data_IF_726643637430
#
_entry.id   IF_726643637430
#
_cell.length_a   1.000
_cell.length_b   1.000
_cell.length_c   1.000
_cell.angle_alpha   90.00
_cell.angle_beta   90.00
_cell.angle_gamma   90.00
#
_symmetry.space_group_name_H-M   'P 1'
#
loop_
_entity.id
_entity.type
_entity.pdbx_description
1 polymer ?
#
# COMPACT_ATOMS: atom_id res chain seq x y z
N UNK A 1 -6.44 0.17 10.40
CA UNK A 1 -4.90 0.17 10.04
C UNK A 1 -4.13 0.27 11.32
N UNK A 2 -4.86 0.85 12.75
CA UNK A 2 -3.91 0.81 13.81
C UNK A 2 -3.98 -0.55 14.86
N UNK A 3 -4.76 -1.23 14.63
CA UNK A 3 -4.30 -2.54 14.96
C UNK A 3 -3.87 -3.79 14.44
N UNK A 4 -3.76 -3.43 13.29
CA UNK A 4 -4.08 -4.41 12.30
C UNK A 4 -2.43 -4.40 11.44
N UNK A 5 -2.11 -3.56 11.17
CA UNK A 5 -0.78 -3.25 10.86
C UNK A 5 0.06 -3.94 12.34
N UNK A 6 -0.49 -3.80 13.49
CA UNK A 6 0.26 -4.39 14.46
C UNK A 6 0.25 -5.77 14.72
N UNK A 7 -0.61 -6.73 14.16
CA UNK A 7 -0.99 -8.08 13.86
C UNK A 7 0.17 -8.89 12.42
N UNK A 8 1.29 -8.55 12.68
CA UNK A 8 1.87 -9.73 12.59
C UNK A 8 1.75 -10.52 13.23
N UNK A 9 1.19 -11.41 13.27
CA UNK A 9 0.97 -13.01 14.02
C UNK A 9 1.92 -12.97 15.36
N UNK A 10 1.76 -12.67 16.80
CA UNK A 10 2.34 -12.95 17.63
C UNK A 10 2.96 -14.39 17.46
N UNK A 11 3.86 -14.38 16.73
CA UNK A 11 5.32 -15.16 17.19
C UNK A 11 6.02 -15.31 18.49
N UNK A 12 5.39 -16.11 19.14
CA UNK A 12 6.20 -16.33 20.63
C UNK A 12 7.07 -16.15 20.52
N UNK A 13 7.88 -15.28 20.99
CA UNK A 13 9.11 -15.18 20.70
C UNK A 13 9.72 -15.59 21.99
N UNK A 14 11.17 -16.02 21.68
CA UNK A 14 11.90 -15.98 22.65
C UNK A 14 11.79 -14.75 23.22
N UNK A 15 12.96 -14.77 24.72
CA UNK A 15 13.20 -13.60 25.35
C UNK A 15 14.33 -13.35 24.89
N UNK A 16 15.11 -14.13 24.35
CA UNK A 16 16.77 -13.77 23.68
C UNK A 16 16.65 -12.82 22.54
N UNK A 17 15.53 -13.14 21.68
CA UNK A 17 15.16 -12.52 20.11
C UNK A 17 14.85 -11.14 20.58
N UNK A 18 14.24 -10.81 21.34
CA UNK A 18 14.32 -9.00 21.88
C UNK A 18 15.33 -8.29 22.32
N UNK A 19 16.32 -9.36 23.17
CA UNK A 19 17.89 -8.80 23.77
C UNK A 19 18.29 -8.43 22.79
N UNK A 20 18.47 -9.24 21.57
CA UNK A 20 19.68 -8.55 20.88
C UNK A 20 19.20 -7.57 19.85
N UNK A 21 18.00 -7.68 19.75
CA UNK A 21 17.30 -6.61 18.63
C UNK A 21 17.25 -5.21 19.27
N UNK A 22 17.22 -5.42 20.89
CA UNK A 22 17.23 -4.01 21.68
C UNK A 22 18.92 -3.86 21.56
N UNK A 23 19.86 -4.64 22.14
CA UNK A 23 21.39 -3.83 21.76
C UNK A 23 21.50 -3.72 20.64
N UNK A 24 21.06 -4.01 19.16
CA UNK A 24 21.48 -3.72 18.01
C UNK A 24 21.12 -1.97 17.97
N UNK A 25 19.34 -2.11 18.20
CA UNK A 25 18.73 -0.30 18.44
C UNK A 25 18.93 0.48 19.04
N UNK A 26 20.03 0.13 20.37
CA UNK A 26 20.85 0.83 21.26
C UNK A 26 22.08 1.53 20.06
N UNK A 27 22.44 0.57 19.34
CA UNK A 27 23.83 1.37 18.75
C UNK A 27 22.95 1.95 17.20
N UNK A 28 22.06 1.88 17.27
CA UNK A 28 21.32 2.77 16.32
C UNK A 28 20.96 4.26 16.13
N UNK A 29 21.45 4.56 17.80
CA UNK A 29 21.17 5.97 18.36
C UNK A 29 21.35 7.56 17.31
N UNK A 30 20.98 7.91 16.45
CA UNK A 30 21.63 8.97 15.77
C UNK A 30 19.97 10.19 15.89
N UNK A 31 20.63 11.57 15.71
CA UNK A 31 19.87 12.39 15.58
C UNK A 31 19.12 12.66 14.27
N UNK A 32 18.18 12.00 13.59
CA UNK A 32 17.83 12.25 12.08
C UNK A 32 17.53 13.55 12.07
N UNK A 33 17.02 14.60 12.64
CA UNK A 33 15.96 15.69 12.87
C UNK A 33 16.73 16.71 11.80
N UNK A 34 17.93 16.99 12.08
CA UNK A 34 19.17 17.68 10.72
C UNK A 34 19.01 17.31 9.25
N UNK A 35 18.83 16.46 9.12
CA UNK A 35 18.72 15.56 7.69
C UNK A 35 16.93 16.41 6.78
N UNK A 36 16.09 16.51 8.06
CA UNK A 36 14.72 17.46 7.30
C UNK A 36 14.93 18.30 6.81
N UNK A 37 16.24 19.03 7.18
CA UNK A 37 16.56 20.46 6.69
C UNK A 37 17.56 20.86 5.71
N UNK A 38 18.04 19.03 5.27
CA UNK A 38 18.88 19.21 4.17
C UNK A 38 18.41 20.04 2.63
N UNK A 39 19.75 20.35 2.27
CA UNK A 39 19.58 21.33 0.78
C UNK A 39 19.28 19.95 -0.40
N UNK A 40 20.21 18.85 0.23
CA UNK A 40 19.85 18.03 -1.03
C UNK A 40 18.62 17.12 -0.67
N UNK A 41 17.46 17.52 -0.24
CA UNK A 41 16.23 16.88 0.40
C UNK A 41 15.33 16.85 -1.04
N UNK A 42 15.27 15.88 -1.72
CA UNK A 42 14.08 15.45 -3.29
C UNK A 42 12.43 15.92 -2.52
N UNK A 43 12.58 15.30 -1.51
CA UNK A 43 11.26 16.04 -0.86
C UNK A 43 11.58 16.12 1.03
N UNK A 44 11.15 17.28 0.95
CA UNK A 44 11.23 17.63 2.76
C UNK A 44 9.95 18.06 3.31
N UNK A 45 8.82 17.57 4.13
CA UNK A 45 7.93 17.72 4.47
C UNK A 45 7.87 18.23 5.85
N UNK A 46 7.65 19.70 6.24
CA UNK A 46 7.21 20.64 7.89
C UNK A 46 6.94 19.22 8.46
N UNK A 47 6.90 19.35 9.50
CA UNK A 47 6.57 19.30 10.61
C UNK A 47 4.92 19.21 10.90
N UNK A 48 4.29 18.59 10.98
CA UNK A 48 2.70 17.92 11.04
C UNK A 48 2.69 16.99 12.28
N UNK A 49 1.96 17.49 13.07
CA UNK A 49 1.73 16.63 14.29
C UNK A 49 2.54 15.74 14.96
N UNK A 50 3.64 16.38 15.30
CA UNK A 50 5.04 15.53 15.37
C UNK A 50 5.60 14.51 14.60
N UNK A 51 5.69 14.52 13.26
CA UNK A 51 5.66 13.56 12.20
C UNK A 51 6.48 14.89 11.21
N UNK A 52 7.80 14.49 10.83
CA UNK A 52 8.56 15.32 9.60
C UNK A 52 8.65 14.32 8.80
N UNK A 53 8.70 14.50 7.58
CA UNK A 53 9.51 13.68 6.43
C UNK A 53 10.23 14.00 5.57
N UNK A 54 11.15 13.31 4.99
CA UNK A 54 12.21 13.59 4.41
C UNK A 54 12.58 12.58 3.13
N UNK A 55 12.96 12.81 1.84
CA UNK A 55 13.40 11.83 0.74
C UNK A 55 15.35 12.53 0.39
N UNK A 56 15.98 11.49 0.82
CA UNK A 56 17.18 11.87 0.53
C UNK A 56 17.96 10.76 -0.62
N UNK A 57 18.82 10.86 -1.69
CA UNK A 57 19.80 9.86 -2.06
C UNK A 57 20.75 9.24 -0.83
N UNK A 58 21.30 8.24 -1.14
CA UNK A 58 22.29 7.66 -0.18
C UNK A 58 23.16 8.74 -0.35
N UNK A 59 23.88 9.22 -1.28
CA UNK A 59 24.78 10.46 -1.27
C UNK A 59 25.01 11.38 -0.78
N UNK A 60 23.57 12.29 -0.50
CA UNK A 60 23.19 13.16 0.62
C UNK A 60 22.94 12.72 1.91
N UNK A 61 23.18 11.65 2.57
CA UNK A 61 23.27 10.84 3.49
C UNK A 61 24.57 11.29 4.03
N UNK A 62 24.95 11.20 5.46
CA UNK A 62 26.34 11.31 6.34
C UNK A 62 26.66 10.08 6.76
N UNK A 63 27.70 9.32 6.48
CA UNK A 63 28.02 7.83 6.46
C UNK A 63 27.28 7.39 7.98
N UNK A 64 27.72 8.24 9.10
CA UNK A 64 26.93 7.86 10.13
C UNK A 64 25.41 7.95 10.64
N UNK A 65 24.64 8.66 9.83
CA UNK A 65 23.37 8.33 9.57
C UNK A 65 23.22 6.72 8.73
N UNK A 66 23.52 6.55 7.47
CA UNK A 66 23.53 5.18 6.59
C UNK A 66 23.67 4.02 7.85
N UNK A 67 24.64 3.98 8.52
CA UNK A 67 25.29 3.34 9.64
C UNK A 67 24.10 3.10 11.08
N UNK A 68 23.32 4.13 11.02
CA UNK A 68 22.47 4.06 12.21
C UNK A 68 21.13 3.70 11.46
N UNK A 69 20.90 3.95 10.16
CA UNK A 69 19.98 3.25 9.15
C UNK A 69 19.87 1.98 9.22
N UNK A 70 20.68 1.44 8.91
CA UNK A 70 21.26 0.05 8.55
C UNK A 70 20.32 -0.97 10.41
N UNK A 71 21.57 -0.64 10.80
CA UNK A 71 21.45 -0.81 12.62
C UNK A 71 19.86 -0.92 12.79
N UNK A 72 19.28 0.06 12.75
CA UNK A 72 17.93 0.56 12.50
C UNK A 72 17.08 -0.72 12.05
N UNK A 73 17.32 -0.32 11.11
CA UNK A 73 16.24 -1.30 10.14
C UNK A 73 16.41 -3.12 10.57
N UNK A 74 17.88 -3.32 10.95
CA UNK A 74 18.01 -5.01 11.24
C UNK A 74 17.19 -4.71 12.63
N UNK A 75 17.52 -4.20 13.56
CA UNK A 75 16.97 -4.18 14.50
C UNK A 75 15.11 -4.10 14.89
N UNK A 76 14.84 -3.42 13.73
CA UNK A 76 12.95 -3.76 13.78
C UNK A 76 12.78 -5.08 13.10
N UNK A 77 13.51 -5.27 12.04
CA UNK A 77 13.29 -6.57 11.39
C UNK A 77 13.63 -7.90 12.39
N UNK A 78 14.55 -7.76 13.32
CA UNK A 78 14.99 -8.54 14.83
C UNK A 78 13.33 -8.80 15.71
N UNK A 79 12.93 -7.70 15.48
CA UNK A 79 11.72 -7.77 16.29
C UNK A 79 10.16 -7.45 15.47
N UNK A 80 10.28 -7.80 14.08
CA UNK A 80 9.32 -8.37 13.27
C UNK A 80 9.37 -10.23 12.78
N UNK A 81 10.78 -10.34 13.44
CA UNK A 81 10.83 -11.61 13.41
C UNK A 81 11.17 -12.22 11.65
N UNK A 82 11.73 -10.95 11.31
CA UNK A 82 12.10 -11.12 9.46
C UNK A 82 13.31 -11.68 9.42
N UNK A 83 14.60 -11.56 10.48
CA UNK A 83 15.33 -12.33 10.21
C UNK A 83 15.45 -13.12 11.17
N UNK A 84 15.93 -14.25 11.08
CA UNK A 84 16.26 -15.46 12.03
C UNK A 84 17.73 -14.53 12.94
N UNK A 85 17.54 -14.84 14.49
CA UNK A 85 18.31 -13.74 15.60
C UNK A 85 19.57 -14.87 15.39
N UNK A 86 19.41 -16.00 15.60
CA UNK A 86 20.70 -17.54 15.76
C UNK A 86 21.70 -16.85 14.05
N UNK A 87 21.21 -17.04 13.33
CA UNK A 87 22.25 -16.62 12.03
C UNK A 87 22.52 -14.62 11.98
N UNK A 88 21.94 -14.20 12.92
CA UNK A 88 22.63 -12.82 12.57
C UNK A 88 23.62 -12.68 13.82
N UNK A 89 23.55 -13.58 14.66
CA UNK A 89 24.95 -13.54 15.97
C UNK A 89 25.93 -14.44 15.08
N UNK A 90 25.48 -15.55 14.56
CA UNK A 90 26.44 -16.10 13.86
C UNK A 90 27.55 -15.25 12.77
N UNK A 91 26.68 -14.46 12.00
CA UNK A 91 27.08 -13.42 10.95
C UNK A 91 27.98 -12.65 11.54
N UNK A 92 27.65 -12.42 13.20
CA UNK A 92 27.94 -10.92 13.72
C UNK A 92 27.72 -10.02 13.25
N UNK A 93 26.47 -9.82 12.96
CA UNK A 93 25.71 -8.16 12.23
C UNK A 93 25.29 -7.56 13.56
N UNK A 94 25.89 -6.41 13.57
CA UNK A 94 25.32 -5.15 14.12
C UNK A 94 24.53 -4.32 13.50
N UNK A 95 24.31 -4.27 11.92
CA UNK A 95 23.86 -3.73 11.00
C UNK A 95 23.63 -4.07 9.74
N UNK A 96 22.38 -4.22 8.72
CA UNK A 96 22.63 -4.86 7.44
C UNK A 96 24.04 -4.68 7.02
N UNK A 97 24.50 -5.02 5.83
CA UNK A 97 25.92 -5.06 5.09
C UNK A 97 25.71 -3.64 4.42
N UNK A 98 26.84 -2.74 4.06
CA UNK A 98 26.79 -1.81 3.40
C UNK A 98 26.44 -1.56 1.87
N UNK A 99 26.77 -3.25 1.30
CA UNK A 99 26.97 -3.44 -0.14
C UNK A 99 25.51 -3.19 -0.17
N UNK A 100 24.88 -3.51 0.80
CA UNK A 100 23.10 -3.76 0.28
C UNK A 100 22.55 -2.20 0.18
N UNK A 101 23.02 -1.25 -0.19
CA UNK A 101 22.75 0.21 -0.09
C UNK A 101 23.75 1.00 -1.64
N UNK A 102 23.13 1.24 -2.39
CA UNK A 102 23.72 1.98 -3.78
C UNK A 102 23.60 3.32 -3.37
N UNK A 103 24.77 4.22 -4.24
CA UNK A 103 24.81 5.26 -4.12
C UNK A 103 23.87 6.31 -4.34
N UNK A 104 22.51 5.93 -4.92
CA UNK A 104 21.60 6.44 -5.60
C UNK A 104 20.38 5.99 -4.73
N UNK A 105 20.04 4.93 -4.24
CA UNK A 105 19.58 4.26 -3.41
C UNK A 105 18.56 5.66 -2.83
N UNK A 106 16.93 5.85 -2.86
CA UNK A 106 15.93 6.85 -2.11
C UNK A 106 15.48 6.16 -0.50
N UNK A 107 16.08 7.35 0.07
CA UNK A 107 15.78 6.95 1.63
C UNK A 107 14.79 7.83 1.78
N UNK A 108 13.14 7.60 2.23
CA UNK A 108 12.38 8.02 2.78
C UNK A 108 12.50 7.78 4.65
N UNK A 109 12.21 8.56 4.73
CA UNK A 109 12.51 9.12 6.58
C UNK A 109 11.21 9.95 7.04
N UNK A 110 10.34 8.99 7.71
CA UNK A 110 9.72 9.78 9.05
C UNK A 110 9.89 9.85 10.32
N UNK A 111 10.35 10.64 10.68
CA UNK A 111 11.11 11.54 12.11
C UNK A 111 10.37 12.41 13.26
N UNK A 112 10.18 11.59 14.37
CA UNK A 112 9.99 12.70 15.36
C UNK A 112 10.09 13.80 15.89
N UNK A 113 9.70 14.80 16.84
CA UNK A 113 10.24 15.89 17.33
C UNK A 113 11.77 16.08 17.62
N UNK A 114 12.30 14.68 18.41
CA UNK A 114 13.39 14.20 18.79
C UNK A 114 14.20 13.78 18.32
N UNK A 115 14.31 14.12 16.61
CA UNK A 115 14.83 13.15 15.61
C UNK A 115 14.80 11.99 15.90
N UNK A 116 13.92 11.12 16.06
CA UNK A 116 14.15 9.77 16.05
C UNK A 116 13.34 9.33 14.89
N UNK A 117 13.45 8.05 14.45
CA UNK A 117 13.03 7.65 13.08
C UNK A 117 11.75 6.66 14.02
N UNK A 118 10.52 7.10 13.17
CA UNK A 118 9.58 6.55 13.58
C UNK A 118 8.81 5.88 12.13
N UNK A 119 9.49 6.21 11.04
CA UNK A 119 8.92 4.73 10.18
C UNK A 119 10.24 5.21 8.87
N UNK A 120 10.22 4.18 7.78
CA UNK A 120 11.60 3.97 7.02
C UNK A 120 11.19 3.43 5.80
N UNK A 121 11.40 3.61 4.50
CA UNK A 121 11.27 2.99 3.26
C UNK A 121 12.45 3.23 2.54
N UNK A 122 13.21 2.61 1.67
CA UNK A 122 14.01 2.51 0.91
C UNK A 122 13.67 2.66 -0.69
N UNK A 123 13.78 3.25 -1.56
CA UNK A 123 13.76 3.01 -3.29
C UNK A 123 15.06 2.83 -4.34
N UNK A 124 14.92 1.82 -4.54
CA UNK A 124 16.14 1.25 -4.78
C UNK A 124 16.18 1.10 -6.29
N UNK A 125 17.06 1.45 -7.24
CA UNK A 125 17.20 1.34 -8.75
C UNK A 125 18.88 0.21 -8.69
N UNK A 126 18.55 -1.23 -9.11
CA UNK A 126 20.35 -2.17 -9.29
C UNK A 126 21.03 -1.35 -10.19
N UNK A 127 22.17 -1.30 -10.06
CA UNK A 127 23.26 -0.90 -10.58
C UNK A 127 23.07 -1.60 -11.73
N UNK A 128 23.82 -1.06 -13.06
CA UNK A 128 23.94 -2.11 -14.28
C UNK A 128 22.71 -2.13 -15.37
N UNK A 129 22.13 -1.32 -15.00
CA UNK A 129 20.41 -1.60 -15.51
C UNK A 129 20.39 -0.75 -17.16
N UNK A 130 21.51 0.67 -16.88
CA UNK A 130 21.29 1.47 -18.18
C UNK A 130 21.37 0.59 -19.64
N UNK A 131 20.54 1.26 -20.36
CA UNK A 131 20.30 0.63 -21.84
C UNK A 131 19.49 -0.33 -21.88
N UNK A 132 19.35 -1.44 -21.00
CA UNK A 132 18.28 -2.60 -21.00
C UNK A 132 16.94 -2.06 -20.61
N UNK A 133 16.09 -2.99 -21.34
CA UNK A 133 14.61 -3.03 -21.62
C UNK A 133 14.55 -4.27 -20.48
N UNK A 134 12.94 -3.81 -19.73
CA UNK A 134 12.38 -5.20 -18.67
C UNK A 134 12.43 -6.52 -19.37
N UNK A 135 11.98 -6.54 -20.57
CA UNK A 135 11.98 -7.79 -21.03
C UNK A 135 12.94 -8.83 -21.76
N UNK A 136 14.65 -8.26 -21.59
CA UNK A 136 15.55 -7.95 -21.60
C UNK A 136 16.07 -9.68 -21.07
N UNK A 137 16.32 -10.99 -21.26
CA UNK A 137 16.67 -11.78 -20.43
C UNK A 137 17.85 -11.69 -19.86
N UNK A 138 18.99 -11.35 -20.07
CA UNK A 138 20.52 -10.92 -19.64
C UNK A 138 20.73 -9.61 -18.64
N UNK A 139 19.23 -8.73 -18.26
CA UNK A 139 19.35 -7.70 -17.69
C UNK A 139 20.29 -7.95 -16.00
N UNK A 140 20.88 -7.33 -15.07
CA UNK A 140 20.73 -7.59 -13.72
C UNK A 140 19.07 -7.95 -12.94
N UNK A 141 19.26 -8.79 -11.90
CA UNK A 141 17.93 -8.95 -11.25
C UNK A 141 17.79 -8.05 -10.42
N UNK A 142 16.04 -7.52 -10.55
CA UNK A 142 15.81 -6.99 -9.22
C UNK A 142 15.90 -8.30 -8.23
N UNK A 143 15.97 -7.11 -6.86
CA UNK A 143 15.89 -7.57 -5.52
C UNK A 143 14.46 -9.08 -5.61
N UNK A 144 13.36 -8.88 -5.58
CA UNK A 144 12.68 -9.22 -5.58
C UNK A 144 12.88 -10.12 -7.14
N UNK A 145 13.68 -10.12 -7.64
CA UNK A 145 13.72 -11.43 -8.69
C UNK A 145 14.26 -12.06 -8.42
N UNK A 146 15.61 -11.81 -6.95
CA UNK A 146 16.35 -13.06 -6.81
C UNK A 146 15.54 -14.01 -5.80
N UNK A 147 14.85 -13.49 -5.04
CA UNK A 147 13.89 -13.77 -4.14
C UNK A 147 12.56 -14.92 -4.67
N UNK A 148 11.91 -14.12 -6.26
CA UNK A 148 10.62 -15.32 -7.08
C UNK A 148 11.23 -15.14 -8.01
N UNK A 149 12.44 -15.13 -8.75
CA UNK A 149 12.24 -15.51 -9.89
C UNK A 149 11.88 -14.80 -10.54
N UNK A 150 11.91 -14.47 -12.47
CA UNK A 150 11.06 -14.17 -13.39
C UNK A 150 9.63 -14.80 -14.07
N UNK A 151 9.42 -16.06 -13.11
CA UNK A 151 8.27 -16.68 -14.06
C UNK A 151 6.87 -15.78 -13.93
N UNK A 152 6.55 -14.95 -12.81
CA UNK A 152 5.82 -14.44 -12.67
C UNK A 152 5.11 -13.22 -13.91
N UNK A 153 6.25 -12.68 -14.47
CA UNK A 153 6.05 -11.59 -15.02
C UNK A 153 5.69 -11.90 -16.69
N UNK A 154 5.66 -13.24 -16.96
CA UNK A 154 4.77 -13.89 -18.02
C UNK A 154 2.78 -13.62 -18.12
N UNK A 155 2.80 -13.30 -17.16
CA UNK A 155 0.94 -12.94 -16.74
C UNK A 155 1.13 -11.37 -16.97
N UNK A 156 2.32 -10.76 -17.10
CA UNK A 156 2.35 -9.27 -17.75
C UNK A 156 2.31 -8.63 -18.70
N UNK A 157 1.57 -7.10 -19.36
CA UNK A 157 1.63 -6.96 -20.44
C UNK A 157 2.09 -5.62 -20.22
N UNK A 158 2.39 -4.63 -21.57
CA UNK A 158 3.11 -3.37 -21.90
C UNK A 158 4.32 -3.30 -20.91
N UNK A 159 5.39 -4.27 -20.92
CA UNK A 159 6.61 -4.06 -19.81
C UNK A 159 7.36 -3.96 -20.61
N UNK A 160 7.41 -5.28 -21.54
CA UNK A 160 8.33 -5.68 -22.38
C UNK A 160 9.75 -4.98 -22.84
N UNK A 161 9.06 -3.55 -23.76
CA UNK A 161 9.72 -2.51 -24.13
C UNK A 161 10.44 -1.86 -23.21
N UNK A 162 10.12 -1.52 -21.98
CA UNK A 162 9.70 -0.28 -20.50
C UNK A 162 11.31 -0.32 -20.27
N UNK A 163 12.14 0.96 -20.14
CA UNK A 163 13.35 0.76 -20.41
C UNK A 163 13.16 0.67 -18.45
N UNK A 164 14.74 -0.19 -17.89
CA UNK A 164 14.75 -0.33 -16.83
C UNK A 164 15.33 0.84 -15.74
N UNK A 165 15.80 1.89 -16.48
CA UNK A 165 15.86 3.13 -15.85
C UNK A 165 14.79 3.60 -15.18
N UNK A 166 13.18 3.31 -15.97
CA UNK A 166 12.21 3.56 -15.20
C UNK A 166 11.87 2.76 -14.36
N UNK A 167 12.31 1.77 -14.09
CA UNK A 167 12.04 0.89 -12.94
C UNK A 167 12.47 0.65 -11.69
N UNK A 168 11.50 1.48 -10.49
CA UNK A 168 12.53 1.38 -9.15
C UNK A 168 12.01 -0.02 -8.29
N UNK A 169 12.16 -0.27 -7.34
CA UNK A 169 12.15 -1.35 -6.28
C UNK A 169 11.73 -0.75 -5.08
N UNK A 170 10.38 -0.67 -4.66
CA UNK A 170 10.07 -0.16 -3.11
C UNK A 170 10.49 -1.16 -2.12
N UNK A 171 11.67 -1.14 -1.47
CA UNK A 171 11.97 -1.92 -0.40
C UNK A 171 11.93 -1.63 1.10
N UNK A 172 12.44 -2.24 1.79
CA UNK A 172 12.65 -1.97 3.11
C UNK A 172 11.70 -1.11 4.10
N UNK A 173 10.52 -1.23 3.92
CA UNK A 173 9.85 -0.65 4.49
C UNK A 173 9.39 -1.01 5.84
N UNK A 174 9.86 -0.40 7.12
CA UNK A 174 9.82 -0.62 8.44
C UNK A 174 9.39 0.44 9.33
N UNK A 175 9.06 0.48 10.33
CA UNK A 175 8.03 0.85 11.59
C UNK A 175 8.98 1.01 12.72
N UNK A 176 9.07 1.92 13.56
CA UNK A 176 9.43 1.97 15.18
C UNK A 176 8.81 0.92 15.87
N UNK A 177 9.20 -0.52 15.77
CA UNK A 177 8.14 -1.47 16.93
C UNK A 177 8.36 -1.19 18.16
N UNK A 178 9.27 -0.89 18.57
CA UNK A 178 9.26 -0.28 20.39
C UNK A 178 8.27 0.68 20.44
N UNK A 179 7.98 1.64 19.60
CA UNK A 179 6.35 2.53 20.07
C UNK A 179 5.16 2.24 20.56
N UNK A 180 4.45 2.40 21.50
CA UNK A 180 3.31 2.01 22.05
C UNK A 180 2.36 1.97 20.41
N UNK A 181 1.58 0.81 20.89
CA UNK A 181 0.53 0.98 19.75
C UNK A 181 -0.47 2.39 19.72
N UNK A 182 -0.63 3.27 20.71
CA UNK A 182 -1.19 3.89 20.77
C UNK A 182 -0.44 5.51 20.39
N UNK A 183 0.91 5.20 20.31
CA UNK A 183 1.67 6.55 19.90
C UNK A 183 0.68 7.31 19.09
N UNK A 184 0.21 8.93 18.82
CA UNK A 184 0.02 8.94 17.29
C UNK A 184 0.47 9.49 16.20
N UNK A 185 1.99 9.51 16.64
CA UNK A 185 3.28 9.98 15.59
C UNK A 185 3.23 9.29 14.62
N UNK A 186 3.46 7.94 15.39
CA UNK A 186 4.01 6.63 14.94
C UNK A 186 3.26 6.05 14.20
N UNK A 187 1.72 6.24 14.52
CA UNK A 187 0.80 5.52 13.46
C UNK A 187 -0.16 6.67 12.44
N UNK A 188 0.45 7.76 12.47
CA UNK A 188 0.72 8.85 11.25
C UNK A 188 1.72 8.48 10.11
N UNK A 189 2.79 7.95 10.79
CA UNK A 189 4.02 8.06 9.86
C UNK A 189 4.45 7.63 8.97
N UNK A 190 3.58 6.29 8.42
CA UNK A 190 3.63 5.49 7.40
C UNK A 190 2.94 6.15 5.93
N UNK A 191 1.66 6.85 6.68
CA UNK A 191 1.16 7.44 5.95
C UNK A 191 1.41 9.03 5.15
N UNK A 192 2.10 9.96 6.03
CA UNK A 192 3.11 10.38 5.79
C UNK A 192 4.24 10.44 4.89
N UNK A 193 4.70 9.32 5.17
CA UNK A 193 5.73 8.91 4.23
C UNK A 193 5.24 8.61 2.92
N UNK A 194 3.69 7.63 2.66
CA UNK A 194 3.24 7.28 1.54
C UNK A 194 2.96 8.45 0.66
N UNK A 195 2.82 9.76 1.48
CA UNK A 195 1.96 11.09 0.39
C UNK A 195 3.64 11.90 0.07
N UNK A 196 4.53 11.59 0.70
CA UNK A 196 6.22 12.29 0.34
C UNK A 196 6.61 11.16 -1.16
N UNK A 197 6.56 9.92 -0.72
CA UNK A 197 6.62 9.30 -2.23
C UNK A 197 6.02 9.58 -2.95
N UNK A 198 4.44 9.42 -3.50
CA UNK A 198 3.61 10.14 -3.72
C UNK A 198 3.85 11.58 -4.61
N UNK A 199 4.41 12.54 -4.05
CA UNK A 199 4.54 13.80 -4.06
C UNK A 199 5.68 13.43 -4.62
N UNK A 200 6.90 12.80 -4.47
CA UNK A 200 8.30 12.70 -5.52
C UNK A 200 7.96 11.80 -6.59
N UNK A 201 6.99 11.21 -6.93
CA UNK A 201 6.83 11.16 -8.45
C UNK A 201 6.38 11.67 -9.45
N UNK A 202 5.87 12.69 -8.52
CA UNK A 202 5.03 13.75 -9.07
C UNK A 202 5.83 15.30 -9.54
N UNK A 203 7.32 15.11 -8.78
CA UNK A 203 8.45 16.04 -9.23
C UNK A 203 8.91 16.32 -10.26
N UNK A 204 9.10 17.26 -10.70
CA UNK A 204 9.77 17.27 -13.06
C UNK A 204 10.96 16.56 -13.06
N UNK A 205 12.04 16.55 -11.76
CA UNK A 205 13.21 16.08 -11.91
C UNK A 205 13.34 14.48 -12.10
N UNK A 206 12.23 13.86 -11.83
CA UNK A 206 12.06 12.47 -10.93
C UNK A 206 10.53 11.88 -12.02
N UNK A 207 9.66 13.17 -12.37
CA UNK A 207 7.95 12.86 -12.89
C UNK A 207 8.89 11.83 -14.72
N UNK A 208 8.70 10.66 -14.64
CA UNK A 208 8.85 9.93 -16.17
C UNK A 208 10.12 9.44 -15.69
N UNK A 209 10.92 9.58 -14.95
CA UNK A 209 11.83 8.68 -14.77
C UNK A 209 11.58 7.59 -13.77
N UNK A 210 10.32 8.05 -12.73
CA UNK A 210 9.74 6.84 -11.70
C UNK A 210 8.48 6.08 -12.62
N UNK A 211 8.46 5.63 -13.55
CA UNK A 211 7.09 4.45 -14.18
C UNK A 211 6.63 3.33 -13.52
N UNK A 212 7.66 2.65 -13.07
CA UNK A 212 7.43 1.39 -12.75
C UNK A 212 8.07 1.58 -11.31
N UNK A 213 7.09 0.62 -10.43
CA UNK A 213 7.36 0.31 -9.19
C UNK A 213 7.63 -1.29 -8.66
N UNK A 214 8.32 -2.03 -7.96
CA UNK A 214 8.12 -3.47 -8.45
C UNK A 214 8.60 -4.09 -6.94
N UNK A 215 8.10 -5.22 -6.29
CA UNK A 215 8.87 -5.84 -5.20
C UNK A 215 8.47 -6.51 -4.30
N UNK A 216 8.37 -7.11 -3.35
CA UNK A 216 7.64 -7.91 -2.49
C UNK A 216 6.84 -7.98 -1.48
N UNK A 217 5.93 -8.38 -0.93
CA UNK A 217 5.19 -8.29 -0.12
C UNK A 217 4.33 -9.00 0.88
N UNK A 218 4.08 -9.11 1.99
CA UNK A 218 2.89 -9.96 2.74
C UNK A 218 1.56 -8.94 2.29
N UNK A 219 0.84 -9.70 1.57
CA UNK A 219 -0.17 -9.40 0.55
C UNK A 219 -1.29 -9.19 2.19
N UNK A 220 -1.18 -9.53 2.75
CA UNK A 220 -2.02 -9.40 4.44
C UNK A 220 -1.43 -7.84 4.37
N UNK A 221 -0.37 -7.48 4.79
CA UNK A 221 -0.08 -6.33 4.78
C UNK A 221 -0.25 -4.98 3.86
N UNK A 222 0.99 -5.10 3.69
CA UNK A 222 1.26 -4.17 2.15
C UNK A 222 0.30 -3.95 1.44
N UNK A 223 -0.44 -4.72 0.50
CA UNK A 223 -1.29 -4.60 -0.57
C UNK A 223 -2.94 -3.79 -0.17
N UNK A 224 -3.05 -4.08 1.39
CA UNK A 224 -4.10 -3.27 2.08
C UNK A 224 -3.58 -1.44 2.05
N UNK A 225 -2.24 -1.43 2.10
CA UNK A 225 -1.69 -0.45 2.29
C UNK A 225 -1.85 0.87 1.07
N UNK A 226 -1.67 -0.33 -0.01
CA UNK A 226 -1.53 0.39 -1.38
C UNK A 226 -3.23 0.65 -1.77
N UNK A 227 -3.89 -0.46 -1.48
CA UNK A 227 -5.22 -0.34 -2.07
C UNK A 227 -6.03 1.14 -0.79
N UNK A 228 -5.44 1.20 0.00
CA UNK A 228 -5.58 2.57 0.53
C UNK A 228 -5.32 3.57 0.32
N UNK A 229 -4.26 4.02 -0.58
CA UNK A 229 -4.02 4.89 -1.69
C UNK A 229 -4.24 4.77 -2.56
N UNK A 230 -5.35 3.83 -3.37
CA UNK A 230 -5.94 3.55 -4.66
C UNK A 230 -5.06 3.93 -5.46
N UNK A 231 -3.74 3.45 -5.08
CA UNK A 231 -2.70 2.70 -5.83
C UNK A 231 -2.86 1.10 -6.44
N UNK A 232 -3.45 1.17 -7.88
CA UNK A 232 -3.51 -0.05 -8.40
C UNK A 232 -2.27 -0.70 -8.59
N UNK A 233 -2.04 -2.21 -8.32
CA UNK A 233 -0.88 -3.06 -8.05
C UNK A 233 -1.12 -4.37 -8.88
N UNK A 234 -0.62 -5.05 -10.04
CA UNK A 234 -0.59 -5.91 -10.51
C UNK A 234 0.15 -6.63 -9.78
N UNK A 235 -0.47 -7.84 -8.69
CA UNK A 235 0.00 -8.67 -7.62
C UNK A 235 -0.45 -10.21 -8.28
N UNK A 236 0.56 -10.74 -7.07
CA UNK A 236 0.45 -12.47 -7.85
C UNK A 236 0.50 -13.27 -6.80
N UNK A 237 -0.29 -14.57 -7.08
CA UNK A 237 -0.26 -15.73 -5.84
C UNK A 237 0.50 -15.92 -5.15
N UNK A 238 0.57 -16.15 -3.89
CA UNK A 238 1.42 -15.82 -2.54
C UNK A 238 2.07 -17.23 -2.62
N UNK A 239 3.20 -17.04 -2.15
CA UNK A 239 3.75 -18.32 -2.15
C UNK A 239 4.99 -18.42 -0.62
N UNK A 240 5.54 -19.34 -1.09
CA UNK A 240 7.24 -19.83 -0.10
C UNK A 240 8.27 -19.52 -0.46
N UNK A 241 8.82 -18.38 -0.87
CA UNK A 241 10.23 -18.77 -1.62
C UNK A 241 11.09 -19.36 -1.02
N UNK A 242 11.90 -20.40 -1.74
CA UNK A 242 12.60 -20.85 -1.38
C UNK A 242 13.98 -20.11 -1.23
N UNK A 243 14.97 -19.90 -0.31
CA UNK A 243 16.46 -19.70 -0.16
C UNK A 243 16.72 -20.40 0.31
N UNK A 244 18.52 -19.90 0.31
CA UNK A 244 18.97 -20.76 0.99
C UNK A 244 19.22 -21.17 2.96
N UNK A 245 19.64 -22.06 3.30
CA UNK A 245 19.70 -21.66 4.40
C UNK A 245 20.85 -21.00 5.36
N UNK A 246 21.45 -20.45 4.62
CA UNK A 246 22.53 -19.63 4.70
C UNK A 246 21.90 -17.98 4.90
N UNK A 247 21.02 -18.00 4.11
CA UNK A 247 20.48 -16.71 4.01
C UNK A 247 19.42 -15.94 5.04
N UNK A 248 19.65 -14.65 5.67
CA UNK A 248 19.39 -14.31 6.70
C UNK A 248 18.04 -13.83 6.56
N UNK A 249 17.49 -14.01 5.65
CA UNK A 249 15.89 -14.35 5.81
C UNK A 249 15.21 -15.37 5.27
N UNK A 250 15.72 -16.27 5.04
CA UNK A 250 15.35 -17.56 4.47
C UNK A 250 14.54 -18.01 5.55
N UNK A 251 14.26 -17.81 6.48
CA UNK A 251 13.17 -17.86 7.86
C UNK A 251 11.73 -17.48 7.73
N UNK A 252 11.84 -15.91 7.28
CA UNK A 252 10.67 -15.04 6.76
C UNK A 252 10.12 -15.70 5.63
N UNK A 253 10.88 -15.91 4.48
CA UNK A 253 9.82 -16.87 3.40
C UNK A 253 9.35 -18.15 3.98
N UNK A 254 9.98 -19.00 4.55
CA UNK A 254 9.95 -19.92 4.50
C UNK A 254 8.10 -20.07 5.52
N UNK A 255 8.07 -18.72 6.43
CA UNK A 255 7.42 -19.31 7.74
C UNK A 255 5.77 -18.14 6.74
N UNK A 256 5.78 -17.12 5.88
CA UNK A 256 5.15 -16.05 5.54
C UNK A 256 4.68 -16.17 4.04
N UNK A 257 3.84 -16.21 4.04
CA UNK A 257 3.66 -16.33 2.53
C UNK A 257 3.88 -14.66 1.94
N UNK A 258 4.82 -14.60 0.59
CA UNK A 258 4.69 -13.37 -0.12
C UNK A 258 4.50 -13.02 -1.61
N UNK A 259 4.21 -12.11 -1.87
CA UNK A 259 3.81 -12.04 -3.58
C UNK A 259 4.47 -10.64 -4.25
N UNK A 260 5.35 -11.20 -5.45
CA UNK A 260 5.39 -10.10 -6.45
C UNK A 260 4.83 -9.22 -6.36
N UNK A 261 4.85 -7.95 -6.76
CA UNK A 261 4.11 -6.87 -7.45
C UNK A 261 4.80 -5.79 -8.34
N UNK A 262 3.54 -5.32 -9.01
CA UNK A 262 4.45 -4.52 -10.20
C UNK A 262 2.90 -3.26 -10.04
N UNK A 263 3.25 -1.77 -10.21
CA UNK A 263 2.37 -0.81 -10.35
C UNK A 263 3.45 -0.30 -11.67
N UNK A 264 2.36 0.85 -12.13
CA UNK A 264 2.60 2.06 -12.83
C UNK A 264 2.52 2.91 -12.17
N UNK A 265 2.72 4.50 -12.48
CA UNK A 265 2.20 5.67 -12.51
C UNK A 265 1.10 5.81 -14.01
N UNK A 266 1.31 5.12 -14.60
CA UNK A 266 0.06 5.39 -15.66
C UNK A 266 -1.37 4.78 -15.42
N UNK A 267 -1.52 4.27 -13.90
CA UNK A 267 -2.62 3.52 -13.71
C UNK A 267 -2.98 4.85 -12.61
N UNK A 268 -2.03 5.43 -12.13
CA UNK A 268 -2.63 6.90 -11.61
C UNK A 268 -3.64 7.80 -12.19
N UNK A 269 -4.78 7.70 -11.92
CA UNK A 269 -5.69 8.53 -12.63
C UNK A 269 -6.30 9.73 -11.51
N UNK A 270 -7.29 10.48 -11.58
CA UNK A 270 -7.97 11.71 -11.15
C UNK A 270 -8.64 11.05 -9.30
N UNK A 271 -8.91 9.97 -9.75
CA UNK A 271 -9.56 9.29 -8.23
C UNK A 271 -8.33 8.79 -7.08
N UNK A 272 -7.28 8.41 -7.79
CA UNK A 272 -5.92 8.13 -7.38
C UNK A 272 -5.33 9.37 -6.49
N UNK A 273 -5.88 10.62 -7.25
CA UNK A 273 -5.14 11.82 -6.87
C UNK A 273 -5.99 12.44 -5.53
N UNK A 274 -7.41 12.36 -5.83
CA UNK A 274 -8.26 12.86 -4.80
C UNK A 274 -8.01 12.13 -3.65
N UNK A 275 -8.37 10.78 -3.95
CA UNK A 275 -7.62 9.61 -2.39
C UNK A 275 -6.21 10.23 -2.05
N UNK A 276 -5.11 10.76 -2.55
CA UNK A 276 -4.41 11.58 -2.08
C UNK A 276 -4.57 12.78 -1.07
N UNK A 277 -5.08 13.64 -1.69
CA UNK A 277 -6.23 14.62 -1.02
C UNK A 277 -6.70 14.35 0.46
N UNK A 278 -7.56 13.27 0.09
CA UNK A 278 -8.64 13.29 1.02
C UNK A 278 -7.71 12.78 2.45
N UNK A 279 -6.49 11.61 2.25
CA UNK A 279 -5.26 11.04 3.12
C UNK A 279 -4.85 12.62 3.65
N UNK A 280 -4.43 13.49 2.77
CA UNK A 280 -3.60 14.45 3.38
C UNK A 280 -4.14 16.12 4.36
N UNK A 281 -5.86 15.94 3.83
CA UNK A 281 -7.00 16.63 4.25
C UNK A 281 -7.19 15.73 5.90
N UNK A 282 -7.65 14.47 5.74
CA UNK A 282 -7.69 14.05 7.28
C UNK A 282 -6.72 14.09 8.14
N UNK A 283 -5.44 14.13 7.30
CA UNK A 283 -3.74 14.14 8.16
C UNK A 283 -4.11 15.39 8.91
N UNK A 284 -4.60 16.62 8.20
CA UNK A 284 -4.18 18.43 8.69
C UNK A 284 -4.83 18.37 10.14
N UNK A 285 -5.77 17.62 10.42
CA UNK A 285 -6.41 17.80 12.10
C UNK A 285 -5.53 16.98 12.84
N UNK A 286 -5.60 17.24 14.45
CA UNK A 286 -5.44 16.60 15.37
C UNK A 286 -5.79 15.36 15.75
N UNK A 287 -4.56 14.44 16.18
CA UNK A 287 -4.79 13.05 16.23
C UNK A 287 -5.92 12.60 16.39
N UNK A 288 -6.98 12.78 17.11
CA UNK A 288 -8.21 11.89 17.43
C UNK A 288 -8.86 12.01 16.22
N UNK A 289 -9.21 13.11 15.48
CA UNK A 289 -9.67 13.56 14.41
C UNK A 289 -9.40 13.00 12.93
N UNK A 290 -8.03 12.83 13.01
CA UNK A 290 -7.24 12.34 12.00
C UNK A 290 -8.00 11.00 11.80
N UNK A 291 -7.49 9.85 12.66
CA UNK A 291 -7.61 9.13 13.25
C UNK A 291 -9.26 8.40 13.19
N UNK A 292 -9.96 9.26 13.25
CA UNK A 292 -11.28 9.11 13.09
C UNK A 292 -11.38 8.90 11.83
N UNK A 293 -11.18 10.08 10.63
CA UNK A 293 -11.40 10.47 9.13
C UNK A 293 -10.50 9.33 8.67
N UNK A 294 -9.70 9.02 8.86
CA UNK A 294 -8.66 7.85 8.30
C UNK A 294 -9.21 6.09 8.32
N UNK A 295 -9.99 6.21 9.09
CA UNK A 295 -11.08 5.00 9.85
C UNK A 295 -12.17 5.23 8.39
N UNK A 296 -12.92 6.37 8.85
CA UNK A 296 -14.09 6.41 7.82
C UNK A 296 -13.60 6.70 6.45
N UNK A 297 -12.55 6.99 6.04
CA UNK A 297 -11.77 6.61 4.47
C UNK A 297 -12.08 5.01 4.07
N UNK A 298 -11.78 4.60 4.93
CA UNK A 298 -12.01 2.97 4.56
C UNK A 298 -13.38 2.39 4.03
N UNK A 299 -14.26 3.22 4.24
CA UNK A 299 -15.32 2.89 3.77
C UNK A 299 -15.27 3.70 2.18
N UNK A 300 -14.49 3.81 1.31
CA UNK A 300 -14.08 4.26 0.23
C UNK A 300 -13.05 3.50 -0.45
N UNK A 301 -13.44 2.72 -1.63
CA UNK A 301 -12.87 1.92 -1.83
C UNK A 301 -12.72 1.58 -3.11
N UNK A 302 -11.20 1.41 -3.95
CA UNK A 302 -10.90 1.72 -5.39
C UNK A 302 -11.22 0.04 -5.67
N UNK A 303 -11.90 -0.30 -6.92
CA UNK A 303 -12.42 -1.06 -7.83
C UNK A 303 -11.36 -1.48 -8.09
N UNK A 304 -10.05 -0.81 -8.72
CA UNK A 304 -9.32 -1.28 -9.86
C UNK A 304 -8.54 -1.76 -9.38
N UNK A 305 -8.12 -2.58 -11.01
CA UNK A 305 -6.95 -3.77 -11.38
C UNK A 305 -6.26 -3.11 -11.60
N UNK A 306 -4.74 -3.34 -11.67
CA UNK A 306 -3.50 -2.87 -12.41
C UNK A 306 -4.04 -3.08 -14.06
N UNK A 307 -3.71 -1.94 -14.70
CA UNK A 307 -3.49 -2.67 -16.26
C UNK A 307 -2.49 -3.40 -16.74
N UNK A 308 -1.27 -3.73 -16.37
CA UNK A 308 -0.45 -4.44 -16.31
C UNK A 308 -0.61 -5.73 -16.41
N UNK A 309 -1.88 -6.24 -15.53
CA UNK A 309 -1.90 -8.05 -15.70
C UNK A 309 -2.85 -8.29 -16.22
N UNK A 310 -2.99 -9.22 -17.25
CA UNK A 310 -3.72 -10.35 -17.91
C UNK A 310 -4.25 -11.05 -16.51
N UNK A 311 -5.87 -10.46 -17.03
CA UNK A 311 -7.08 -11.20 -16.11
C UNK A 311 -6.64 -12.56 -16.35
N UNK A 312 -6.80 -13.58 -15.17
CA UNK A 312 -6.87 -15.22 -15.91
C UNK A 312 -8.59 -15.29 -16.45
N UNK A 313 -8.99 -16.16 -16.71
CA UNK A 313 -10.01 -16.81 -17.08
C UNK A 313 -11.27 -17.20 -15.93
N UNK A 314 -12.05 -16.26 -15.55
CA UNK A 314 -13.20 -16.48 -14.70
C UNK A 314 -14.06 -18.33 -14.98
N UNK A 315 -13.55 -19.15 -13.86
CA UNK A 315 -13.81 -20.69 -14.42
C UNK A 315 -15.32 -20.77 -13.63
N UNK A 316 -15.80 -19.75 -12.52
CA UNK A 316 -16.94 -19.40 -11.97
C UNK A 316 -17.56 -17.86 -11.60
N UNK A 317 -18.20 -17.58 -13.23
CA UNK A 317 -18.48 -16.13 -13.15
C UNK A 317 -19.99 -16.20 -12.65
N UNK A 318 -20.54 -16.99 -12.01
CA UNK A 318 -22.00 -17.13 -11.33
C UNK A 318 -22.77 -16.15 -12.64
N UNK A 319 -23.25 -15.47 -11.73
CA UNK A 319 -24.55 -14.48 -11.95
C UNK A 319 -23.83 -12.88 -13.17
N UNK A 320 -22.85 -12.82 -12.66
CA UNK A 320 -21.93 -11.66 -13.36
C UNK A 320 -21.03 -11.71 -14.51
N UNK A 321 -21.66 -10.78 -15.45
CA UNK A 321 -20.52 -10.59 -16.64
C UNK A 321 -18.97 -11.27 -16.58
N UNK A 322 -19.05 -11.93 -17.64
CA UNK A 322 -17.78 -11.98 -17.60
C UNK A 322 -16.34 -10.96 -17.86
N UNK A 323 -16.96 -9.78 -18.96
CA UNK A 323 -16.23 -8.50 -19.28
C UNK A 323 -16.14 -7.97 -17.56
N UNK A 324 -17.22 -7.94 -16.23
CA UNK A 324 -16.72 -7.26 -15.58
C UNK A 324 -16.04 -7.91 -14.66
N UNK A 325 -15.17 -9.30 -14.74
CA UNK A 325 -14.70 -10.00 -13.83
C UNK A 325 -13.00 -10.12 -14.34
N UNK A 326 -12.90 -10.25 -16.43
CA UNK A 326 -12.15 -10.58 -16.37
C UNK A 326 -10.78 -9.10 -17.27
N UNK A 327 -12.02 -8.09 -17.33
CA UNK A 327 -11.76 -6.42 -17.50
C UNK A 327 -10.48 -6.16 -16.91
N UNK A 328 -9.12 -5.52 -17.44
CA UNK A 328 -8.45 -4.65 -16.62
C UNK A 328 -8.62 -3.42 -15.96
N UNK A 329 -9.38 -2.99 -18.04
CA UNK A 329 -9.83 -1.96 -17.41
C UNK A 329 -11.62 -1.39 -16.90
N UNK A 330 -11.06 -0.54 -15.55
CA UNK A 330 -12.54 -0.46 -14.37
C UNK A 330 -13.32 0.17 -15.31
N UNK A 331 -13.47 1.44 -15.86
CA UNK A 331 -14.28 1.54 -16.58
C UNK A 331 -15.29 0.68 -17.79
N UNK A 332 -14.68 -0.52 -18.40
CA UNK A 332 -15.16 -1.75 -18.89
C UNK A 332 -15.87 -2.40 -17.98
N UNK A 333 -15.30 -2.59 -16.66
CA UNK A 333 -16.05 -3.39 -15.56
C UNK A 333 -17.45 -3.06 -14.99
N UNK A 334 -17.23 -1.23 -14.67
CA UNK A 334 -18.18 -0.94 -14.20
C UNK A 334 -19.29 -0.70 -15.56
N UNK A 335 -19.07 -0.63 -16.24
CA UNK A 335 -20.05 -0.10 -17.67
C UNK A 335 -21.00 -1.81 -18.09
N UNK A 336 -19.99 -2.83 -17.86
CA UNK A 336 -20.20 -3.99 -17.64
C UNK A 336 -21.40 -4.51 -16.85
N UNK A 337 -21.25 -4.49 -15.64
CA UNK A 337 -21.84 -4.39 -14.31
C UNK A 337 -23.12 -3.44 -14.40
N UNK A 338 -23.14 -2.50 -15.00
CA UNK A 338 -24.10 -1.55 -15.23
C UNK A 338 -25.16 -1.93 -16.51
N UNK A 339 -24.98 -2.39 -17.24
CA UNK A 339 -25.85 -2.81 -18.64
C UNK A 339 -26.46 -4.55 -17.68
N UNK A 340 -25.76 -4.89 -17.02
CA UNK A 340 -26.35 -6.13 -16.76
C UNK A 340 -27.72 -6.19 -15.41
N UNK A 341 -26.98 -4.83 -14.74
CA UNK A 341 -28.26 -4.42 -13.37
C UNK A 341 -29.30 -3.48 -13.91
N UNK A 342 -29.17 -2.96 -15.23
CA UNK A 342 -30.20 -1.57 -16.00
C UNK A 342 -31.07 -3.12 -16.36
N UNK A 343 -30.87 -4.35 -17.12
CA UNK A 343 -31.67 -5.20 -17.75
C UNK A 343 -31.92 -6.45 -16.33
N UNK A 344 -31.48 -5.80 -15.54
CA UNK A 344 -32.29 -6.92 -14.10
C UNK A 344 -31.27 -8.06 -14.47
N UNK A 345 -30.30 -8.47 -14.98
CA UNK A 345 -29.87 -9.85 -14.95
C UNK A 345 -28.91 -9.98 -13.75
N UNK A 346 -28.94 -8.69 -12.93
CA UNK A 346 -28.23 -9.15 -11.96
C UNK A 346 -28.94 -8.89 -10.11
N UNK A 347 -29.04 -10.19 -9.90
CA UNK A 347 -29.97 -10.18 -8.52
C UNK A 347 -29.39 -9.77 -7.43
N UNK A 348 -30.21 -8.30 -6.73
CA UNK A 348 -29.38 -7.43 -5.92
C UNK A 348 -28.82 -6.30 -6.27
N UNK A 349 -28.23 -5.93 -7.10
CA UNK A 349 -27.88 -4.91 -7.71
C UNK A 349 -29.08 -4.36 -8.08
N UNK A 350 -28.93 -2.87 -8.35
CA UNK A 350 -30.02 -1.52 -9.04
C UNK A 350 -28.67 -0.58 -9.81
N UNK A 351 -29.18 -0.12 -11.21
CA UNK A 351 -28.73 1.10 -11.33
C UNK A 351 -29.22 1.79 -11.06
N UNK A 352 -28.77 3.38 -10.83
CA UNK A 352 -29.48 4.25 -10.70
C UNK A 352 -28.76 5.55 -11.33
N UNK A 353 -29.64 6.25 -11.54
CA UNK A 353 -28.84 7.87 -12.08
C UNK A 353 -29.49 9.04 -11.24
N UNK A 354 -28.34 9.75 -10.36
CA UNK A 354 -28.68 10.74 -9.58
C UNK A 354 -28.31 11.71 -10.33
N UNK A 355 -29.15 13.31 -9.97
CA UNK A 355 -28.99 14.63 -9.83
C UNK A 355 -27.85 15.29 -9.49
N UNK A 356 -27.03 15.98 -9.73
CA UNK A 356 -26.61 17.60 -8.78
C UNK A 356 -27.62 17.25 -7.24
N UNK A 357 -26.62 17.14 -6.26
CA UNK A 357 -27.35 17.40 -5.04
C UNK A 357 -28.27 16.51 -4.01
N UNK A 358 -28.66 15.43 -5.30
CA UNK A 358 -29.21 14.20 -4.71
C UNK A 358 -28.49 13.52 -3.68
N UNK A 359 -29.15 12.38 -3.00
CA UNK A 359 -28.25 11.41 -1.88
C UNK A 359 -28.38 10.21 -2.15
N UNK A 360 -27.12 9.91 -2.20
CA UNK A 360 -27.21 7.91 -2.20
C UNK A 360 -27.53 7.59 -0.66
N UNK A 361 -27.90 6.31 -0.99
CA UNK A 361 -28.53 5.37 0.46
C UNK A 361 -27.30 4.77 0.82
N UNK A 362 -26.82 5.63 2.08
CA UNK A 362 -25.72 5.08 3.10
C UNK A 362 -25.58 3.85 3.32
N UNK A 363 -26.79 3.20 3.56
CA UNK A 363 -26.76 2.04 4.19
C UNK A 363 -26.54 0.49 2.89
N UNK A 364 -26.44 1.18 1.38
CA UNK A 364 -25.71 0.34 0.91
C UNK A 364 -24.75 0.89 0.38
N UNK A 365 -23.96 -0.18 -0.49
CA UNK A 365 -23.04 -0.03 -1.18
C UNK A 365 -23.22 0.54 -2.62
N UNK A 366 -22.81 1.88 -2.71
CA UNK A 366 -22.11 2.52 -3.70
C UNK A 366 -21.74 2.52 -4.37
N UNK A 367 -21.58 2.19 -5.88
CA UNK A 367 -20.08 1.79 -6.88
C UNK A 367 -20.49 3.01 -7.74
N UNK A 368 -19.49 4.19 -7.88
CA UNK A 368 -19.65 5.46 -8.93
C UNK A 368 -19.23 4.54 -10.31
N UNK A 369 -20.41 4.36 -11.54
CA UNK A 369 -19.89 4.40 -12.69
C UNK A 369 -19.15 5.31 -13.41
N UNK A 370 -19.59 6.60 -13.26
CA UNK A 370 -19.74 7.98 -13.87
C UNK A 370 -19.98 8.63 -13.05
N UNK A 371 -19.41 9.83 -13.17
CA UNK A 371 -19.42 11.39 -12.27
C UNK A 371 -18.87 10.96 -10.92
N UNK A 372 -19.42 11.64 -9.67
CA UNK A 372 -18.67 12.30 -8.45
C UNK A 372 -20.13 12.31 -7.18
N UNK A 373 -19.59 11.21 -5.96
CA UNK A 373 -20.29 11.31 -4.93
C UNK A 373 -19.45 12.40 -3.68
N UNK A 374 -19.61 12.90 -3.09
CA UNK A 374 -18.97 13.60 -2.14
C UNK A 374 -19.18 12.90 -0.53
N UNK A 375 -19.01 12.05 0.21
CA UNK A 375 -18.95 11.38 1.37
C UNK A 375 -19.00 12.58 1.97
N UNK A 376 -19.75 12.19 3.30
CA UNK A 376 -19.19 13.39 4.82
C UNK A 376 -19.48 12.42 5.44
N UNK A 377 -18.96 13.10 6.97
CA UNK A 377 -18.47 12.57 8.11
C UNK A 377 -19.53 13.68 9.01
N UNK A 378 -20.01 13.47 10.01
CA UNK A 378 -20.86 13.94 11.47
C UNK A 378 -19.60 14.62 11.82
N UNK A 379 -19.47 15.93 12.80
CA UNK A 379 -19.19 16.43 13.64
C UNK A 379 -20.11 17.09 14.41
N UNK A 380 -20.04 17.28 16.33
CA UNK A 380 -21.05 17.26 17.46
C UNK A 380 -21.88 18.29 16.84
N UNK A 381 -21.76 19.18 15.73
CA UNK A 381 -21.86 20.40 15.29
C UNK A 381 -22.29 20.57 13.89
N UNK A 382 -21.49 20.16 12.75
CA UNK A 382 -21.58 20.33 11.19
C UNK A 382 -21.08 19.03 10.72
N UNK A 383 -21.39 19.51 9.75
CA UNK A 383 -21.13 17.82 8.45
C UNK A 383 -19.72 18.82 7.90
N UNK A 384 -18.68 17.76 8.44
CA UNK A 384 -17.63 17.91 7.37
C UNK A 384 -17.14 16.87 5.67
N UNK A 385 -16.86 17.62 5.07
CA UNK A 385 -16.39 16.46 3.81
C UNK A 385 -15.46 15.62 4.21
N UNK A 386 -15.45 14.56 4.19
CA UNK A 386 -14.61 12.97 4.01
C UNK A 386 -13.41 12.75 2.85
N UNK A 387 -14.49 13.18 1.78
CA UNK A 387 -13.36 12.91 0.84
C UNK A 387 -14.43 11.99 -0.24
N UNK A 388 -13.93 11.69 -1.70
CA UNK A 388 -14.69 11.71 -3.01
C UNK A 388 -15.25 10.09 -3.13
N UNK A 389 -15.62 9.96 -3.92
CA UNK A 389 -16.12 8.54 -4.92
C UNK A 389 -16.57 9.41 -6.29
N UNK A 390 -14.95 8.95 -7.39
CA UNK A 390 -15.36 9.06 -8.36
C UNK A 390 -15.52 7.86 -9.01
N UNK A 391 -15.18 7.82 -10.45
CA UNK A 391 -15.56 6.42 -10.92
C UNK A 391 -14.77 5.43 -10.56
N UNK A 392 -15.48 4.15 -10.88
CA UNK A 392 -14.25 3.16 -10.19
C UNK A 392 -13.79 3.26 -9.00
N UNK A 393 -14.77 4.07 -7.52
CA UNK A 393 -14.63 3.78 -6.48
C UNK A 393 -15.81 3.55 -5.62
N UNK A 394 -16.26 2.62 -4.85
CA UNK A 394 -17.57 2.03 -4.42
C UNK A 394 -17.36 2.75 -2.55
N UNK A 395 -18.28 2.88 -2.59
CA UNK A 395 -19.05 3.42 -1.14
C UNK A 395 -19.44 2.12 -0.20
N UNK A 396 -18.55 1.31 0.78
CA UNK A 396 -18.79 0.05 1.17
C UNK A 396 -19.27 0.39 2.75
N UNK A 397 -20.68 0.44 2.90
CA UNK A 397 -21.03 0.99 4.75
C UNK A 397 -20.29 -0.47 5.62
N UNK A 398 -19.87 0.29 6.74
CA UNK A 398 -19.24 -0.13 7.66
C UNK A 398 -18.79 0.19 9.08
N UNK A 399 -20.50 -0.27 9.48
CA UNK A 399 -20.90 -0.16 11.27
C UNK A 399 -19.75 0.14 12.14
N UNK A 400 -18.56 -1.13 12.08
CA UNK A 400 -17.69 -0.86 13.02
C UNK A 400 -16.63 0.35 12.70
N UNK A 401 -16.83 1.17 12.26
CA UNK A 401 -16.26 2.71 11.49
C UNK A 401 -17.44 3.22 11.50
N UNK A 402 -16.58 4.80 11.83
CA UNK A 402 -17.18 5.97 12.07
C UNK A 402 -17.84 6.32 10.87
N UNK A 403 -19.15 6.78 11.30
CA UNK A 403 -20.66 6.98 10.06
C UNK A 403 -20.06 7.43 9.04
N UNK A 404 -20.19 7.41 7.84
CA UNK A 404 -20.37 8.56 6.56
C UNK A 404 -22.21 8.60 6.77
N UNK A 405 -22.33 9.77 6.84
CA UNK A 405 -23.67 10.91 7.46
C UNK A 405 -24.49 10.65 5.97
N UNK A 406 -23.84 11.08 4.76
CA UNK A 406 -24.31 11.56 3.73
C UNK A 406 -23.57 11.17 2.67
N UNK A 407 -24.19 10.93 1.80
CA UNK A 407 -23.57 10.55 -0.04
C UNK A 407 -24.15 11.73 -0.42
N UNK A 408 -23.40 12.14 -1.25
CA UNK A 408 -24.41 13.31 -2.02
C UNK A 408 -23.30 13.25 -3.55
N UNK A 409 -24.53 13.43 -4.38
CA UNK A 409 -24.10 13.55 -5.94
C UNK A 409 -23.57 14.97 -6.41
N UNK A 410 -22.23 15.32 -6.12
CA UNK A 410 -22.09 16.84 -6.76
C UNK A 410 -22.03 16.56 -8.43
N UNK A 411 -21.88 15.79 -9.09
CA UNK A 411 -22.36 15.93 -10.50
C UNK A 411 -23.11 14.91 -10.59
N UNK A 412 -23.77 14.90 -11.96
CA UNK A 412 -24.51 13.73 -12.45
C UNK A 412 -24.06 12.71 -12.21
N UNK A 413 -24.80 11.67 -11.59
CA UNK A 413 -23.61 10.26 -11.32
C UNK A 413 -24.51 8.77 -11.70
N UNK A 414 -23.88 8.16 -12.28
CA UNK A 414 -24.44 6.98 -12.39
C UNK A 414 -23.66 6.41 -11.27
N UNK A 415 -24.60 5.32 -10.41
CA UNK A 415 -24.00 4.80 -9.33
C UNK A 415 -24.79 2.94 -9.51
N UNK A 416 -23.96 2.36 -9.42
CA UNK A 416 -24.51 0.69 -8.98
C UNK A 416 -24.58 0.79 -7.36
N UNK A 417 -25.91 0.30 -7.37
CA UNK A 417 -26.26 0.04 -5.46
C UNK A 417 -26.62 -1.46 -5.55
N UNK A 418 -25.89 -1.96 -4.29
CA UNK A 418 -26.32 -3.41 -4.04
C UNK A 418 -26.25 -3.28 -2.27
N UNK A 419 -26.39 -4.84 -1.92
CA UNK A 419 -25.93 -4.89 -0.49
C UNK A 419 -24.67 -5.16 -0.53
N UNK A 420 -23.72 -5.20 0.43
CA UNK A 420 -22.40 -5.68 0.92
C UNK A 420 -22.02 -6.62 0.57
N UNK A 421 -23.15 -8.14 1.03
CA UNK A 421 -22.87 -9.61 0.16
C UNK A 421 -22.89 -9.73 -0.77
N UNK A 422 -23.13 -9.32 -1.92
CA UNK A 422 -23.54 -9.27 -2.98
C UNK A 422 -22.29 -8.42 -3.60
N UNK A 423 -22.28 -7.11 -3.19
CA UNK A 423 -20.46 -6.56 -3.72
C UNK A 423 -19.32 -7.30 -2.90
N UNK A 424 -19.36 -8.17 -1.95
CA UNK A 424 -18.23 -8.92 -1.35
C UNK A 424 -17.79 -9.98 -2.40
N UNK A 425 -19.04 -10.38 -2.79
CA UNK A 425 -18.91 -11.99 -3.37
C UNK A 425 -18.43 -11.08 -5.17
N UNK A 426 -18.88 -10.70 -5.45
CA UNK A 426 -18.41 -9.93 -7.35
C UNK A 426 -17.23 -9.84 -6.72
N UNK A 427 -16.70 -9.33 -5.87
CA UNK A 427 -15.30 -8.71 -5.33
C UNK A 427 -14.61 -9.86 -5.68
N UNK A 428 -14.78 -10.78 -4.60
CA UNK A 428 -14.14 -12.12 -3.84
C UNK A 428 -13.71 -12.36 -5.55
N UNK A 429 -14.62 -13.06 -6.63
CA UNK A 429 -14.36 -13.55 -7.80
C UNK A 429 -14.01 -12.61 -8.93
N UNK A 430 -13.59 -11.60 -8.92
CA UNK A 430 -12.29 -10.60 -9.73
C UNK A 430 -11.57 -10.90 -9.22
N UNK A 431 -10.81 -10.67 -7.70
CA UNK A 431 -9.75 -10.82 -7.34
C UNK A 431 -9.15 -12.27 -7.45
N UNK A 432 -10.05 -13.29 -7.57
CA UNK A 432 -9.54 -14.52 -8.31
C UNK A 432 -8.77 -14.65 -9.62
N UNK A 433 -9.54 -13.89 -10.45
CA UNK A 433 -9.19 -13.72 -11.95
C UNK A 433 -8.01 -12.36 -11.86
N UNK A 434 -7.35 -11.58 -10.99
CA UNK A 434 -6.47 -11.13 -10.79
C UNK A 434 -5.45 -11.49 -9.97
N UNK A 435 -5.42 -12.39 -9.26
CA UNK A 435 -5.13 -13.23 -8.20
C UNK A 435 -4.52 -12.00 -6.82
N UNK A 436 -5.38 -11.27 -6.82
CA UNK A 436 -5.03 -10.15 -6.01
C UNK A 436 -5.29 -10.73 -4.52
N UNK A 437 -5.84 -11.41 -4.51
CA UNK A 437 -6.90 -12.15 -2.96
C UNK A 437 -6.35 -11.64 -1.74
N UNK A 438 -7.27 -11.01 -0.72
CA UNK A 438 -6.53 -10.57 0.58
C UNK A 438 -7.86 -11.05 1.31
N UNK A 439 -7.52 -11.97 2.10
CA UNK A 439 -8.35 -12.85 3.40
C UNK A 439 -9.78 -11.79 3.64
N UNK A 440 -9.94 -10.67 3.56
CA UNK A 440 -10.92 -9.63 3.30
C UNK A 440 -10.98 -8.78 2.38
N UNK A 441 -11.77 -8.11 1.55
CA UNK A 441 -11.58 -7.43 0.82
C UNK A 441 -10.89 -5.88 1.22
N UNK A 442 -11.00 -5.88 2.85
CA UNK A 442 -11.13 -4.72 3.74
C UNK A 442 -9.88 -5.06 4.82
N UNK A 443 -9.45 -5.99 4.79
CA UNK A 443 -8.99 -6.58 6.34
C UNK A 443 -9.55 -6.70 7.70
N UNK A 444 -10.94 -7.07 7.50
CA UNK A 444 -11.52 -8.07 8.37
C UNK A 444 -11.24 -8.67 8.92
N UNK A 445 -10.51 -9.26 9.80
CA UNK A 445 -10.27 -10.30 10.89
C UNK A 445 -11.18 -11.56 10.07
N UNK A 446 -11.41 -12.45 9.69
CA UNK A 446 -11.97 -13.27 10.00
C UNK A 446 -12.64 -13.38 11.91
N UNK A 447 -13.90 -13.62 11.65
CA UNK A 447 -14.39 -13.57 13.06
C UNK A 447 -14.29 -15.21 13.07
N UNK A 448 -13.29 -15.49 13.75
CA UNK A 448 -13.43 -16.92 13.89
C UNK A 448 -15.07 -17.44 14.60
N UNK A 449 -15.70 -17.84 13.74
CA UNK A 449 -17.13 -17.91 13.83
C UNK A 449 -16.84 -19.44 14.96
N UNK A 450 -16.21 -18.74 16.99
CA UNK A 450 -16.72 -19.95 17.53
C UNK A 450 -18.03 -21.31 17.90
N UNK A 451 -17.45 -22.30 16.95
CA UNK A 451 -18.72 -23.26 16.69
C UNK A 451 -18.61 -23.59 18.54
N UNK A 452 -19.68 -23.25 18.78
CA UNK A 452 -20.05 -23.67 20.43
C UNK A 452 -20.04 -25.09 20.65
#
# INVERSE_FOLDING_TARGET
>A
MLDLIHRLVPVRRGQQDAALAHEILNTAAYDFGPLCQSSSALIARPERRGVRVVVLATDALPEPAIDALLAWRLGQYLLTGFYDPERIMQLRWRREPRELVAPHDLHALAVDQHGKLLCYLTVKQPEHLEGSTWGDPDRPLYPVEEVHGRAWQRQLVDLEESSTDQTWEWARFCKDQRRRRFDPAARRAPLELGLALVQLIQRPPIAGRWKIAVGDFDPAVALRVLRFFFVPAATFAPHHPSLPDTHPLARRYARHPTAPFVATTDDIDEATYLRWLDIDLALAFGHREAARRLAALRQLVSVKESRLKRAGVASDPGTYPIAALESASPHAASSALWAAAEAGRLPGWRAISLGPGELAHTNYVNWVVDGYLQAFIGRHENNGHLGGAGADVAYVPRPELPAVIALRAATPARVLITDRLAFEDFWARRQRCFETSTGSLYGDVPVEVSRR
#
